data_IF_614278316067
#
_entry.id   IF_614278316067
#
_cell.length_a   1.000
_cell.length_b   1.000
_cell.length_c   1.000
_cell.angle_alpha   90.00
_cell.angle_beta   90.00
_cell.angle_gamma   90.00
#
_symmetry.space_group_name_H-M   'P 1'
#
loop_
_entity.id
_entity.type
_entity.pdbx_description
1 polymer ?
#
# COMPACT_ATOMS: atom_id res chain seq x y z
N UNK A 1 0.46 8.82 26.85
CA UNK A 1 -0.01 8.62 25.72
C UNK A 1 0.69 7.36 25.33
N UNK A 2 0.66 6.36 24.96
CA UNK A 2 1.79 5.30 23.99
C UNK A 2 1.28 5.58 22.73
N UNK A 3 2.21 6.12 21.50
CA UNK A 3 2.46 6.02 20.34
C UNK A 3 1.71 4.41 19.99
N UNK A 4 0.45 4.36 19.07
CA UNK A 4 0.01 3.38 18.67
C UNK A 4 0.58 2.36 18.06
N UNK A 5 1.01 1.26 17.98
CA UNK A 5 1.15 0.53 17.27
C UNK A 5 2.04 0.71 16.08
N UNK A 6 3.62 0.31 16.68
CA UNK A 6 4.39 -0.39 15.61
C UNK A 6 3.42 -1.85 15.02
N UNK A 7 2.86 -1.45 14.01
CA UNK A 7 1.97 -2.62 13.76
C UNK A 7 2.71 -4.01 13.06
N UNK A 8 2.53 -4.65 14.06
CA UNK A 8 3.07 -6.14 13.96
C UNK A 8 3.44 -6.22 12.10
N UNK A 9 4.47 -6.59 11.83
CA UNK A 9 5.02 -6.54 10.56
C UNK A 9 4.87 -7.30 9.61
N UNK A 10 3.82 -8.77 10.03
CA UNK A 10 2.97 -9.01 9.15
C UNK A 10 1.91 -8.62 8.83
N UNK A 11 2.27 -7.42 7.64
CA UNK A 11 1.23 -7.08 6.81
C UNK A 11 0.70 -7.92 5.95
N UNK A 12 -0.52 -8.77 6.25
CA UNK A 12 -1.41 -9.83 5.70
C UNK A 12 -2.22 -8.77 4.91
N UNK A 13 -1.43 -8.58 3.73
CA UNK A 13 -2.37 -7.46 2.64
C UNK A 13 -3.62 -8.44 2.69
N UNK A 14 -5.16 -8.06 2.62
CA UNK A 14 -5.98 -8.52 2.56
C UNK A 14 -6.33 -7.18 1.55
N UNK A 15 -6.90 -8.08 0.27
CA UNK A 15 -8.61 -7.21 -0.57
C UNK A 15 -9.29 -6.60 0.27
N UNK A 16 -9.48 -5.42 -0.27
CA UNK A 16 -10.30 -4.11 0.12
C UNK A 16 -9.22 -3.29 1.19
N UNK A 17 -7.83 -3.30 2.03
CA UNK A 17 -7.46 -2.61 2.11
C UNK A 17 -6.66 -1.76 1.48
N UNK A 18 -6.71 -0.52 1.86
CA UNK A 18 -5.72 0.88 1.73
C UNK A 18 -4.53 1.06 2.35
N UNK A 19 -3.62 1.13 1.36
CA UNK A 19 -2.08 1.30 0.99
C UNK A 19 -1.79 2.74 0.89
N UNK A 20 -0.99 3.32 1.44
CA UNK A 20 -0.32 4.48 0.88
C UNK A 20 1.04 4.65 -0.11
N UNK A 21 1.25 4.96 -1.47
CA UNK A 21 2.42 4.64 -1.80
C UNK A 21 2.66 6.14 -2.84
N UNK A 22 3.42 6.84 -2.18
CA UNK A 22 3.89 7.73 -3.41
C UNK A 22 3.09 8.98 -2.82
N UNK A 23 2.64 9.27 -1.58
CA UNK A 23 1.63 10.15 -1.00
C UNK A 23 0.22 9.78 -1.76
N UNK A 24 -0.14 8.68 -2.24
CA UNK A 24 -1.76 8.70 -3.10
C UNK A 24 -1.65 7.31 -2.15
N UNK A 25 -3.31 7.48 -1.85
CA UNK A 25 -3.77 6.17 -1.59
C UNK A 25 -4.27 5.04 -2.93
N UNK A 26 -3.98 3.62 -2.20
CA UNK A 26 -4.37 2.79 -3.72
C UNK A 26 -5.14 1.11 -2.71
N UNK A 27 -5.99 1.15 -3.12
CA UNK A 27 -6.90 -0.44 -2.86
C UNK A 27 -6.15 -1.75 -3.40
N UNK A 28 -6.13 -2.46 -2.26
CA UNK A 28 -5.57 -3.93 -2.85
C UNK A 28 -7.09 -4.54 -3.53
N UNK A 29 -6.62 -4.71 -4.96
CA UNK A 29 -7.65 -5.45 -5.62
C UNK A 29 -7.94 -6.86 -5.33
N UNK A 30 -6.70 -7.50 -5.45
CA UNK A 30 -6.51 -8.64 -5.91
C UNK A 30 -5.29 -8.57 -4.97
N UNK A 31 -5.13 -10.63 -4.40
CA UNK A 31 -3.84 -10.75 -3.52
C UNK A 31 -3.78 -12.22 -4.08
N UNK A 32 -2.80 -12.65 -4.83
CA UNK A 32 -2.54 -14.34 -5.67
C UNK A 32 -1.20 -14.11 -5.27
N UNK A 33 -0.73 -15.29 -5.13
CA UNK A 33 0.33 -15.64 -4.64
C UNK A 33 1.37 -15.34 -4.82
N UNK A 34 1.60 -14.35 -3.90
CA UNK A 34 2.60 -13.09 -3.60
C UNK A 34 2.74 -11.91 -4.24
N UNK A 35 1.54 -12.36 -5.83
CA UNK A 35 1.67 -11.09 -6.47
C UNK A 35 0.24 -10.03 -5.68
N UNK A 36 0.24 -8.46 -5.58
CA UNK A 36 -0.57 -7.57 -5.09
C UNK A 36 -0.93 -6.60 -6.12
N UNK A 37 -2.15 -6.90 -6.58
CA UNK A 37 -2.63 -5.94 -7.46
C UNK A 37 -3.87 -4.77 -7.07
N UNK A 38 -2.75 -3.68 -7.29
CA UNK A 38 -3.48 -2.07 -6.51
C UNK A 38 -4.23 -1.60 -7.59
N UNK A 39 -4.90 -1.34 -6.97
CA UNK A 39 -6.42 -0.08 -8.03
C UNK A 39 -6.41 1.27 -7.14
N UNK A 40 -6.52 2.12 -7.95
CA UNK A 40 -6.78 3.43 -7.16
C UNK A 40 -8.09 4.34 -8.40
N UNK A 41 -9.37 4.91 -7.94
CA UNK A 41 -9.63 6.04 -8.78
C UNK A 41 -8.91 6.83 -8.74
N UNK A 42 -8.90 7.38 -9.78
CA UNK A 42 -8.34 8.88 -10.44
C UNK A 42 -9.52 9.22 -10.10
N UNK A 43 -9.68 10.85 -9.95
CA UNK A 43 -10.47 12.30 -9.76
C UNK A 43 -10.83 12.29 -11.50
N UNK A 44 -10.02 12.30 -11.98
CA UNK A 44 -10.68 12.24 -13.89
C UNK A 44 -11.68 11.00 -13.94
N UNK A 45 -11.88 10.13 -13.48
CA UNK A 45 -12.85 8.90 -13.96
C UNK A 45 -11.98 7.45 -14.35
N UNK A 46 -10.39 7.91 -14.38
CA UNK A 46 -9.90 6.63 -14.92
C UNK A 46 -9.01 6.42 -13.67
N UNK A 47 -10.29 4.85 -13.69
CA UNK A 47 -9.05 3.59 -12.64
C UNK A 47 -7.76 3.22 -13.26
N UNK A 48 -6.73 3.40 -12.68
CA UNK A 48 -5.20 2.95 -12.04
C UNK A 48 -4.79 1.93 -11.47
N UNK A 49 -4.69 1.22 -12.30
CA UNK A 49 -4.16 -0.52 -11.77
C UNK A 49 -2.93 -0.68 -11.91
N UNK A 50 -2.04 -1.27 -10.62
CA UNK A 50 -0.96 -1.71 -10.70
C UNK A 50 -0.68 -2.80 -9.88
N UNK A 51 0.34 -3.32 -10.81
CA UNK A 51 0.94 -4.80 -10.11
C UNK A 51 2.43 -4.96 -9.86
N UNK A 52 1.74 -5.45 -8.39
CA UNK A 52 3.09 -5.41 -7.68
C UNK A 52 3.25 -6.31 -7.07
N UNK A 53 4.60 -7.09 -6.33
CA UNK A 53 4.81 -8.19 -5.86
C UNK A 53 4.63 -7.39 -3.71
N UNK A 54 4.33 -8.58 -3.26
CA UNK A 54 4.72 -8.10 -1.58
C UNK A 54 5.71 -7.68 -1.29
N UNK A 55 7.03 -7.86 -1.56
CA UNK A 55 8.27 -7.04 -1.25
C UNK A 55 8.48 -6.08 -1.68
N UNK A 56 8.13 -5.42 -2.97
CA UNK A 56 8.02 -4.30 -3.54
C UNK A 56 6.89 -3.61 -2.76
N UNK A 57 5.84 -3.99 -2.59
CA UNK A 57 4.74 -3.26 -1.78
C UNK A 57 5.30 -2.88 -0.24
N UNK A 58 6.01 -3.62 0.29
CA UNK A 58 6.87 -3.38 1.66
C UNK A 58 7.86 -2.01 1.43
N UNK A 59 8.41 -2.29 0.00
CA UNK A 59 9.92 -1.27 0.44
C UNK A 59 9.29 0.03 -0.20
N UNK A 60 7.84 0.12 -1.15
CA UNK A 60 7.16 1.52 -1.45
C UNK A 60 6.36 2.30 -0.25
N UNK A 61 6.13 1.51 0.86
CA UNK A 61 5.72 1.85 2.25
C UNK A 61 6.68 2.47 2.93
N UNK A 62 7.67 1.67 3.02
CA UNK A 62 8.62 1.92 4.01
C UNK A 62 9.38 3.57 3.27
N UNK A 63 9.73 3.50 2.17
CA UNK A 63 10.06 4.22 1.38
C UNK A 63 9.25 5.94 1.29
N UNK A 64 8.03 5.58 1.97
CA UNK A 64 6.78 6.47 1.79
C UNK A 64 7.03 7.01 3.37
N UNK A 65 7.38 6.12 4.37
CA UNK A 65 7.58 6.59 5.53
C UNK A 65 8.95 7.20 6.17
N UNK A 66 10.04 7.55 5.05
CA UNK A 66 11.40 7.56 5.17
C UNK A 66 11.32 9.06 5.07
N UNK A 67 10.33 9.63 4.01
CA UNK A 67 10.37 11.42 3.81
C UNK A 67 9.58 12.10 5.16
N UNK A 68 9.35 11.64 5.95
CA UNK A 68 8.86 12.80 7.23
C UNK A 68 9.68 13.01 8.22
N UNK A 69 11.36 12.34 8.23
CA UNK A 69 12.18 12.62 8.66
C UNK A 69 13.31 13.62 8.33
N UNK A 70 12.85 14.98 7.99
CA UNK A 70 14.01 16.63 8.01
C UNK A 70 13.11 17.58 8.17
#
# INVERSE_FOLDING_TARGET
MVLGIIADLSLEYEVGDSVFIDNKEWIIAEVLNGKVKLQRDGIDGTSRTMDVTRSELQELMKVSQHQFDN
#
